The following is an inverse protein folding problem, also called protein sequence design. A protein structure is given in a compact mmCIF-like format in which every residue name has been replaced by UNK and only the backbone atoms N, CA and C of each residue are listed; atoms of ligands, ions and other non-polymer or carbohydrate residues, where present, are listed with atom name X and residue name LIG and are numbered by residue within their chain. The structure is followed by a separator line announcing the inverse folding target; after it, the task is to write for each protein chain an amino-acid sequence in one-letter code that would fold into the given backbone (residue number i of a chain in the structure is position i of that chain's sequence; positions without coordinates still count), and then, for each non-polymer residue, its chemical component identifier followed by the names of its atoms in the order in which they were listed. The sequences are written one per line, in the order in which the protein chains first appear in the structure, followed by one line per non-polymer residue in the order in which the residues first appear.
data_IF_013920659008
#
_entry.id   IF_013920659008
#
_cell.length_a   1.000
_cell.length_b   1.000
_cell.length_c   1.000
_cell.angle_alpha   90.00
_cell.angle_beta   90.00
_cell.angle_gamma   90.00
#
_symmetry.space_group_name_H-M   'P 1'
#
loop_
_entity.id
_entity.type
_entity.pdbx_description
1 polymer ?
#
# COMPACT_ATOMS: atom_id res chain seq x y z
N UNK A 1 -5.89 -10.52 -8.45
CA UNK A 1 -6.48 -10.21 -7.47
C UNK A 1 -4.82 -10.17 -6.51
N UNK A 2 -4.21 -11.32 -6.98
CA UNK A 2 -3.06 -11.67 -5.83
C UNK A 2 -1.83 -10.05 -6.24
N UNK A 3 -1.84 -9.93 -7.37
CA UNK A 3 -1.24 -8.20 -7.35
C UNK A 3 -1.10 -7.33 -6.83
N UNK A 4 -2.86 -7.31 -6.40
CA UNK A 4 -3.34 -5.92 -6.04
C UNK A 4 -3.34 -6.31 -4.80
N UNK A 5 -3.13 -7.44 -3.93
CA UNK A 5 -2.68 -7.56 -2.03
C UNK A 5 -1.41 -7.36 -2.28
N UNK A 6 -0.98 -8.02 -3.26
CA UNK A 6 1.00 -7.67 -2.85
C UNK A 6 1.05 -6.26 -2.88
N UNK A 7 0.75 -5.05 -3.91
CA UNK A 7 0.84 -3.92 -3.69
C UNK A 7 0.16 -3.37 -2.60
N UNK A 8 -0.91 -4.03 -1.61
CA UNK A 8 -1.49 -3.02 -0.60
C UNK A 8 -0.27 -3.42 0.46
N UNK A 9 0.43 -4.44 0.20
CA UNK A 9 1.34 -4.87 1.42
C UNK A 9 2.56 -4.41 1.55
N UNK A 10 3.08 -4.56 0.49
CA UNK A 10 4.16 -3.84 -0.06
C UNK A 10 4.49 -2.03 0.02
N UNK A 11 3.55 -1.89 -0.49
CA UNK A 11 3.04 0.05 -0.46
C UNK A 11 4.50 0.09 -1.86
N UNK A 12 4.45 -0.98 -2.97
CA UNK A 12 5.77 -0.18 -4.00
C UNK A 12 4.74 0.35 -5.01
N UNK A 13 6.00 1.00 -5.76
CA UNK A 13 5.28 1.51 -6.96
C UNK A 13 5.07 0.72 -7.98
N UNK A 14 4.16 1.18 -9.11
CA UNK A 14 3.70 0.11 -10.06
C UNK A 14 4.94 -0.67 -10.94
N UNK A 15 6.11 0.43 -10.79
CA UNK A 15 7.32 0.24 -11.82
C UNK A 15 8.15 -0.48 -10.79
N UNK A 16 7.85 -0.53 -9.45
CA UNK A 16 8.55 -1.58 -8.30
C UNK A 16 8.19 -2.60 -8.30
N UNK A 17 6.55 -2.77 -8.01
CA UNK A 17 5.81 -4.01 -7.55
C UNK A 17 5.83 -4.93 -9.00
N UNK A 18 6.42 -4.64 -10.09
CA UNK A 18 6.55 -5.54 -11.29
C UNK A 18 7.92 -6.08 -10.91
N UNK A 19 8.71 -5.69 -10.69
CA UNK A 19 9.84 -6.02 -10.99
C UNK A 19 10.55 -6.96 -9.53
N UNK A 20 9.35 -7.13 -9.00
CA UNK A 20 9.96 -8.18 -7.12
C UNK A 20 9.69 -9.67 -8.05
N UNK A 21 10.75 -9.84 -7.66
CA UNK A 21 11.35 -11.40 -7.65
C UNK A 21 12.08 -12.42 -6.44
N UNK A 22 11.40 -13.32 -6.60
CA UNK A 22 12.13 -14.46 -5.09
C UNK A 22 13.57 -14.25 -4.69
N UNK A 23 14.81 -13.87 -5.69
CA UNK A 23 15.85 -13.27 -5.57
C UNK A 23 15.68 -12.15 -4.00
N UNK A 24 14.82 -11.43 -4.31
CA UNK A 24 14.93 -10.01 -3.50
C UNK A 24 14.23 -10.76 -2.15
N UNK A 25 13.95 -11.61 -1.73
CA UNK A 25 13.51 -12.19 -0.43
C UNK A 25 14.53 -12.73 0.30
N UNK A 26 14.72 -12.37 1.48
CA UNK A 26 15.51 -12.38 2.75
C UNK A 26 15.37 -12.47 3.93
N UNK A 27 15.55 -13.86 4.21
CA UNK A 27 14.98 -14.46 5.55
C UNK A 27 15.92 -14.01 6.74
N UNK A 28 15.82 -13.12 7.69
CA UNK A 28 16.31 -12.77 9.30
C UNK A 28 15.89 -12.94 10.36
N UNK A 29 16.05 -14.10 11.16
CA UNK A 29 15.93 -13.97 12.49
C UNK A 29 13.86 -15.06 11.85
N UNK A 30 14.10 -15.85 10.73
CA UNK A 30 13.12 -16.61 9.86
C UNK A 30 11.96 -15.25 9.79
N UNK A 31 12.28 -14.04 9.65
CA UNK A 31 11.24 -13.50 9.07
C UNK A 31 11.85 -13.04 8.09
N UNK A 32 10.61 -13.30 6.96
CA UNK A 32 11.14 -12.60 5.60
C UNK A 32 10.90 -11.38 5.42
N UNK A 33 12.12 -10.73 4.64
CA UNK A 33 11.85 -9.51 4.19
C UNK A 33 12.32 -9.46 2.83
N UNK A 34 11.36 -8.14 1.88
CA UNK A 34 12.18 -7.91 0.35
C UNK A 34 13.15 -6.79 0.90
N UNK A 35 14.44 -7.06 -0.10
CA UNK A 35 15.50 -6.09 -0.18
C UNK A 35 15.08 -5.41 -2.01
N UNK A 36 14.43 -4.25 -1.96
CA UNK A 36 14.98 -3.41 -3.24
C UNK A 36 15.25 -2.08 -3.37
N UNK A 37 15.87 -1.88 -4.32
CA UNK A 37 16.30 -0.43 -4.72
C UNK A 37 15.05 0.41 -5.83
N UNK A 38 14.31 0.40 -5.28
CA UNK A 38 13.55 1.80 -6.02
C UNK A 38 13.90 2.33 -7.52
N UNK A 39 13.22 1.87 -8.45
CA UNK A 39 13.54 2.66 -9.74
C UNK A 39 13.92 4.40 -10.01
N UNK A 40 12.63 4.72 -9.46
CA UNK A 40 12.29 6.25 -9.56
C UNK A 40 13.40 7.19 -8.45
N UNK A 41 13.55 6.32 -7.70
CA UNK A 41 14.07 7.17 -6.78
C UNK A 41 16.17 7.01 -6.01
N UNK A 42 16.34 5.56 -6.66
CA UNK A 42 17.41 5.02 -6.16
C UNK A 42 17.67 4.43 -4.58
N UNK A 43 16.44 4.72 -4.07
CA UNK A 43 16.49 4.59 -2.70
C UNK A 43 16.42 2.98 -2.30
N UNK A 44 17.29 2.32 -1.43
CA UNK A 44 17.21 0.87 -1.15
C UNK A 44 15.94 0.62 -0.11
N UNK A 45 15.26 -0.03 0.05
CA UNK A 45 13.91 -0.63 1.10
C UNK A 45 13.93 -1.69 1.35
N UNK A 46 13.74 -1.67 2.13
CA UNK A 46 13.71 -3.22 3.16
C UNK A 46 11.81 -3.19 3.27
N UNK A 47 11.52 -4.41 3.20
CA UNK A 47 9.61 -4.64 3.35
C UNK A 47 9.65 -5.48 3.73
N UNK A 48 9.15 -5.82 5.11
CA UNK A 48 8.58 -6.53 5.99
C UNK A 48 7.47 -7.70 5.08
N UNK A 49 7.33 -8.70 4.74
CA UNK A 49 6.59 -9.24 4.15
C UNK A 49 5.33 -9.64 5.11
N UNK A 50 4.29 -9.31 4.87
CA UNK A 50 3.06 -9.48 5.41
C UNK A 50 2.43 -10.81 5.10
N UNK A 51 1.63 -11.31 6.42
CA UNK A 51 1.14 -13.10 5.84
C UNK A 51 0.68 -13.37 4.73
N UNK A 52 -0.11 -12.33 4.85
CA UNK A 52 -1.12 -12.03 3.70
C UNK A 52 -0.15 -12.44 1.78
N UNK A 53 0.80 -12.26 2.06
CA UNK A 53 2.19 -11.79 0.85
C UNK A 53 2.68 -13.25 1.28
N UNK A 54 3.17 -13.92 2.24
CA UNK A 54 3.40 -15.02 1.98
C UNK A 54 2.81 -16.18 1.85
N UNK A 55 1.77 -16.11 1.86
CA UNK A 55 0.45 -17.21 1.68
C UNK A 55 0.26 -17.00 0.25
N UNK A 56 0.88 -15.89 -0.49
CA UNK A 56 0.53 -15.62 -2.24
C UNK A 56 1.59 -16.26 -2.68
N UNK A 57 2.86 -16.12 -2.01
CA UNK A 57 4.68 -16.82 -2.51
C UNK A 57 4.56 -18.34 -2.09
N UNK A 58 3.69 -18.90 -1.23
CA UNK A 58 3.58 -20.77 -1.22
C UNK A 58 3.16 -20.93 -2.06
N UNK A 59 1.76 -20.28 -2.84
CA UNK A 59 1.05 -20.82 -3.70
C UNK A 59 1.79 -20.42 -5.15
N UNK A 60 2.95 -20.01 -5.06
CA UNK A 60 3.96 -20.30 -6.21
C UNK A 60 5.18 -20.44 -5.76
N UNK A 61 5.22 -21.22 -5.32
CA UNK A 61 7.03 -21.87 -4.83
C UNK A 61 7.48 -21.13 -4.74
N UNK A 62 7.36 -19.66 -3.56
CA UNK A 62 7.69 -18.75 -3.30
C UNK A 62 8.73 -17.94 -3.67
N UNK A 63 7.67 -17.83 -5.22
CA UNK A 63 7.78 -16.94 -6.17
C UNK A 63 6.98 -15.61 -6.50
N UNK A 64 6.94 -14.95 -6.98
CA UNK A 64 5.50 -14.12 -6.94
C UNK A 64 4.64 -14.35 -8.13
N UNK A 65 3.68 -14.21 -8.25
CA UNK A 65 3.02 -14.24 -9.78
C UNK A 65 3.10 -14.14 -10.76
N UNK A 66 3.01 -14.41 -11.79
CA UNK A 66 2.69 -14.29 -13.07
C UNK A 66 2.22 -13.01 -13.63
N UNK A 67 3.74 -12.27 -14.33
CA UNK A 67 2.96 -11.41 -14.89
C UNK A 67 1.98 -11.33 -16.16
N UNK A 68 0.72 -10.28 -16.15
CA UNK A 68 0.12 -10.40 -17.38
C UNK A 68 0.71 -10.36 -18.90
N UNK A 69 1.68 -9.88 -19.23
CA UNK A 69 2.01 -9.22 -20.31
C UNK A 69 3.87 -9.57 -19.97
N UNK A 70 4.50 -9.30 -21.63
CA UNK A 70 5.99 -8.98 -21.18
C UNK A 70 6.57 -7.81 -21.45
N UNK A 71 4.91 -6.63 -21.57
CA UNK A 71 5.12 -5.37 -21.62
C UNK A 71 5.04 -4.87 -20.15
N UNK A 72 5.44 -4.21 -19.60
CA UNK A 72 5.51 -3.32 -18.52
C UNK A 72 4.17 -2.65 -18.46
N UNK A 73 4.11 -1.46 -18.92
CA UNK A 73 3.21 -0.48 -19.89
C UNK A 73 1.81 -1.14 -19.42
N UNK A 74 1.81 -2.67 -20.36
CA UNK A 74 0.52 -3.56 -21.02
C UNK A 74 0.18 -3.98 -18.84
N UNK A 75 1.46 -4.14 -18.07
CA UNK A 75 0.73 -5.11 -17.10
C UNK A 75 0.32 -3.63 -15.70
N UNK A 76 0.78 -2.50 -15.81
CA UNK A 76 0.57 -1.48 -15.34
C UNK A 76 -1.06 -1.33 -15.66
N UNK A 77 -1.36 -1.45 -16.79
CA UNK A 77 -3.00 -0.96 -17.51
C UNK A 77 -3.83 -2.05 -17.22
N UNK A 78 -3.37 -3.46 -17.05
CA UNK A 78 -4.40 -4.51 -16.77
C UNK A 78 -4.58 -4.52 -15.23
N UNK A 79 -3.18 -3.94 -14.84
CA UNK A 79 -3.74 -3.91 -13.32
C UNK A 79 -4.49 -3.17 -12.57
N UNK A 80 -4.64 -2.32 -13.54
CA UNK A 80 -5.30 -0.38 -12.47
C UNK A 80 -6.72 -1.08 -13.29
N UNK A 81 -7.28 -1.33 -14.24
CA UNK A 81 -8.96 -2.17 -15.15
C UNK A 81 -8.97 -2.97 -14.03
N UNK A 82 -8.26 -4.40 -13.70
CA UNK A 82 -8.86 -5.43 -12.53
C UNK A 82 -8.89 -4.77 -11.41
N UNK A 83 -8.37 -3.50 -11.00
CA UNK A 83 -8.44 -3.11 -9.35
C UNK A 83 -9.99 -2.57 -9.69
N UNK A 84 -10.34 -1.57 -10.79
CA UNK A 84 -11.47 -1.06 -10.92
C UNK A 84 -12.80 -2.05 -10.53
N UNK A 85 -12.85 -3.18 -11.20
CA UNK A 85 -13.52 -3.96 -11.58
C UNK A 85 -13.70 -5.07 -10.53
N UNK A 86 -12.57 -5.28 -9.55
CA UNK A 86 -12.80 -5.76 -7.98
C UNK A 86 -13.58 -4.89 -7.03
N UNK A 87 -13.11 -3.53 -7.28
CA UNK A 87 -13.95 -2.19 -6.80
C UNK A 87 -15.73 -2.63 -7.06
N UNK A 88 -16.00 -2.12 -8.25
CA UNK A 88 -17.19 -2.89 -8.90
C UNK A 88 -17.93 -3.66 -8.37
N UNK A 89 -17.49 -5.13 -8.23
CA UNK A 89 -17.76 -6.00 -7.37
C UNK A 89 -18.22 -6.16 -5.90
N UNK A 90 -17.07 -5.37 -5.80
CA UNK A 90 -17.34 -4.95 -4.28
C UNK A 90 -18.09 -3.33 -3.92
N UNK A 91 -18.67 -3.16 -4.29
CA UNK A 91 -19.67 -2.21 -4.68
C UNK A 91 -19.20 -1.00 -3.79
N UNK A 92 -17.57 -0.31 -3.93
CA UNK A 92 -17.14 0.54 -3.58
C UNK A 92 -17.41 1.25 -5.06
N UNK A 93 -18.56 2.35 -5.21
CA UNK A 93 -18.96 2.91 -6.12
C UNK A 93 -19.94 3.84 -5.28
N UNK A 94 -19.52 4.31 -4.16
CA UNK A 94 -19.95 6.01 -3.71
C UNK A 94 -19.35 7.26 -4.67
N UNK A 95 -20.35 7.88 -4.63
CA UNK A 95 -19.86 9.00 -5.37
C UNK A 95 -18.88 10.29 -4.29
N UNK A 96 -18.00 10.15 -4.65
CA UNK A 96 -16.61 10.82 -4.24
C UNK A 96 -15.97 12.09 -5.06
N UNK A 97 -16.06 13.65 -4.85
CA UNK A 97 -15.44 14.87 -5.33
C UNK A 97 -13.72 13.98 -5.74
N UNK A 98 -13.47 14.29 -6.88
CA UNK A 98 -12.00 13.72 -7.38
C UNK A 98 -11.87 14.54 -8.69
N UNK A 99 -10.43 13.75 -9.34
CA UNK A 99 -9.82 14.61 -10.62
C UNK A 99 -10.21 13.08 -11.74
N UNK A 100 -11.00 13.34 -12.53
CA UNK A 100 -10.89 12.01 -13.76
C UNK A 100 -10.86 13.09 -14.91
N UNK A 101 -9.56 12.24 -15.36
CA UNK A 101 -8.96 12.98 -17.21
C UNK A 101 -8.95 14.62 -17.22
N UNK A 102 -8.18 14.70 -15.70
CA UNK A 102 -8.15 16.31 -15.43
C UNK A 102 -8.79 17.29 -15.42
N UNK A 103 -10.37 16.61 -15.04
CA UNK A 103 -11.60 17.60 -14.26
C UNK A 103 -11.84 17.53 -13.17
N UNK A 104 -12.30 18.52 -12.47
CA UNK A 104 -12.60 18.34 -11.18
C UNK A 104 -14.00 18.24 -11.26
N UNK A 105 -14.45 17.02 -10.22
CA UNK A 105 -15.91 16.89 -10.65
C UNK A 105 -16.16 15.58 -9.29
N UNK A 106 -17.67 15.27 -9.28
CA UNK A 106 -18.53 14.32 -8.58
C UNK A 106 -18.11 12.58 -9.69
N UNK A 107 -17.38 11.86 -9.23
CA UNK A 107 -17.37 10.77 -9.85
C UNK A 107 -17.49 9.52 -8.51
N UNK A 108 -18.04 8.11 -9.44
CA UNK A 108 -17.83 6.58 -8.32
C UNK A 108 -16.48 6.34 -7.87
N UNK A 109 -16.31 6.36 -6.87
CA UNK A 109 -14.91 5.89 -6.53
C UNK A 109 -13.86 5.23 -7.14
N UNK A 110 -14.53 3.65 -7.77
CA UNK A 110 -13.88 3.33 -8.61
C UNK A 110 -13.05 3.76 -9.42
N UNK A 111 -13.83 4.76 -10.43
CA UNK A 111 -13.20 5.24 -11.53
C UNK A 111 -12.18 6.20 -10.99
N UNK A 112 -12.15 6.51 -9.77
CA UNK A 112 -10.60 7.39 -8.86
C UNK A 112 -9.53 6.61 -8.58
N UNK A 113 -9.85 5.13 -8.84
CA UNK A 113 -8.58 4.18 -8.18
C UNK A 113 -7.84 3.68 -9.39
N UNK A 114 -6.57 4.30 -8.84
CA UNK A 114 -5.26 3.70 -9.53
C UNK A 114 -4.26 2.76 -8.98
N UNK A 115 -3.41 2.22 -9.59
CA UNK A 115 -2.22 1.72 -8.91
C UNK A 115 -1.39 2.25 -7.59
N UNK A 116 -1.82 4.01 -7.99
CA UNK A 116 -1.45 4.30 -6.88
C UNK A 116 -1.88 4.83 -5.43
N UNK A 117 -2.80 3.90 -5.76
CA UNK A 117 -4.25 4.07 -4.69
C UNK A 117 -3.53 2.69 -3.92
N UNK A 118 -2.84 1.27 -4.56
CA UNK A 118 -2.73 0.27 -3.52
C UNK A 118 -1.72 0.96 -2.39
N UNK A 119 -0.48 1.37 -2.67
CA UNK A 119 0.17 2.53 -1.91
C UNK A 119 -0.32 3.47 -1.02
N UNK A 120 -1.16 4.02 -1.34
CA UNK A 120 -1.80 4.96 -0.79
C UNK A 120 -3.02 4.20 0.39
N UNK A 121 -3.09 2.85 -0.16
CA UNK A 121 -3.96 2.23 1.18
C UNK A 121 -2.96 1.73 2.06
N UNK A 122 -2.29 1.61 1.95
CA UNK A 122 -0.74 0.94 3.00
C UNK A 122 -0.25 2.28 3.82
N UNK A 123 0.08 3.26 3.36
CA UNK A 123 -0.01 4.65 4.04
C UNK A 123 -0.99 5.37 4.65
N UNK A 124 -2.43 4.95 4.63
CA UNK A 124 -4.29 5.48 5.43
C UNK A 124 -4.10 4.31 6.40
N UNK A 125 -3.84 3.21 5.66
CA UNK A 125 -4.05 1.97 7.05
C UNK A 125 -3.38 1.67 8.07
N UNK A 126 -1.58 2.31 7.52
CA UNK A 126 -0.65 1.61 9.12
C UNK A 126 -0.52 3.06 9.75
N UNK A 127 -0.56 4.46 8.81
CA UNK A 127 -0.34 5.20 9.68
C UNK A 127 -1.04 5.59 10.70
N UNK A 128 -0.84 5.64 11.84
CA UNK A 128 -1.34 5.65 13.18
C UNK A 128 -2.12 4.52 14.09
N UNK A 129 -1.72 3.47 13.11
CA UNK A 129 -2.36 2.08 13.97
C UNK A 129 -1.49 2.50 15.11
N UNK A 130 -1.75 1.04 15.86
CA UNK A 130 -0.84 0.53 17.27
C UNK A 130 0.11 -0.07 16.91
N UNK A 131 1.33 0.31 17.37
CA UNK A 131 2.38 -0.15 16.96
C UNK A 131 3.34 0.01 16.08
N UNK A 132 2.58 1.43 15.35
CA UNK A 132 2.78 1.66 14.35
C UNK A 132 3.61 2.91 13.95
N UNK A 133 4.59 3.92 13.89
CA UNK A 133 5.02 5.00 13.69
C UNK A 133 4.68 5.55 12.31
N UNK A 134 5.27 7.02 12.10
CA UNK A 134 5.35 7.83 10.80
C UNK A 134 6.71 7.18 9.86
N UNK A 135 7.73 7.04 11.17
CA UNK A 135 9.06 6.70 10.11
C UNK A 135 8.94 5.07 9.67
N UNK A 136 8.20 4.47 10.07
CA UNK A 136 8.17 3.15 9.58
C UNK A 136 7.34 3.13 8.48
N UNK A 137 6.28 3.48 8.53
CA UNK A 137 5.29 3.56 7.39
C UNK A 137 5.97 4.22 5.91
N UNK A 138 7.10 5.17 6.14
CA UNK A 138 7.87 6.01 5.55
C UNK A 138 9.13 5.41 4.80
N UNK A 139 9.65 4.32 5.96
CA UNK A 139 10.91 3.53 5.44
C UNK A 139 10.53 2.32 4.35
N UNK A 140 9.00 1.97 4.73
CA UNK A 140 8.78 0.69 3.57
C UNK A 140 8.67 1.25 2.20
N UNK A 141 7.35 2.18 2.49
CA UNK A 141 7.09 3.64 1.17
C UNK A 141 8.31 3.71 0.56
N UNK A 142 9.36 3.99 1.03
CA UNK A 142 10.51 5.27 0.88
C UNK A 142 10.15 6.21 0.65
N UNK A 143 9.65 7.31 1.78
CA UNK A 143 9.34 8.81 1.73
C UNK A 143 10.75 9.23 2.08
N UNK A 144 11.20 9.70 1.74
CA UNK A 144 12.59 10.94 1.77
C UNK A 144 11.96 11.82 3.15
N UNK A 145 10.96 12.60 2.66
CA UNK A 145 10.34 13.63 3.80
C UNK A 145 8.68 13.77 4.21
N UNK A 146 8.48 14.02 5.38
CA UNK A 146 6.93 13.53 5.67
C UNK A 146 6.15 14.66 4.87
N UNK A 147 6.06 15.61 4.95
CA UNK A 147 6.05 16.56 3.51
C UNK A 147 5.05 15.86 2.85
N UNK A 148 5.75 14.86 2.13
CA UNK A 148 5.45 13.83 0.72
C UNK A 148 5.01 12.70 1.49
N UNK A 149 5.43 12.52 2.13
CA UNK A 149 4.09 11.04 3.04
C UNK A 149 2.47 11.62 3.39
N UNK A 150 3.04 12.76 4.00
CA UNK A 150 1.40 12.98 4.39
C UNK A 150 0.07 13.45 3.04
N UNK A 151 0.91 13.44 2.13
CA UNK A 151 0.11 13.46 0.71
C UNK A 151 -0.53 12.01 0.09
N UNK A 152 0.14 11.64 0.42
CA UNK A 152 -0.61 9.94 0.47
C UNK A 152 -1.41 9.58 1.89
N UNK A 153 -1.76 10.29 3.10
CA UNK A 153 -2.40 9.87 4.05
C UNK A 153 -3.62 10.71 4.27
N UNK A 154 -4.66 10.07 3.98
CA UNK A 154 -5.98 10.47 4.21
C UNK A 154 -5.80 11.32 5.83
N UNK A 155 -5.99 12.86 5.71
CA UNK A 155 -6.06 13.30 7.41
C UNK A 155 -7.32 13.21 7.30
N UNK A 156 -8.14 12.71 8.02
CA UNK A 156 -9.44 13.28 9.04
C UNK A 156 -8.76 14.47 10.09
N UNK A 157 -8.80 15.95 10.51
CA UNK A 157 -7.88 16.76 11.06
C UNK A 157 -8.46 15.54 12.55
N UNK A 158 -8.97 15.26 13.10
CA UNK A 158 -9.64 14.56 13.94
C UNK A 158 -8.83 13.67 14.53
N UNK A 159 -8.83 12.51 13.59
CA UNK A 159 -7.99 11.16 13.76
C UNK A 159 -7.24 10.93 14.94
N UNK A 160 -5.74 12.07 14.93
CA UNK A 160 -4.83 11.83 16.01
C UNK A 160 -4.90 12.08 16.80
N UNK A 161 -6.39 13.31 17.07
CA UNK A 161 -6.80 14.21 18.48
C UNK A 161 -7.71 12.93 19.35
N UNK A 162 -8.56 12.00 18.20
CA UNK A 162 -9.48 10.91 18.97
C UNK A 162 -7.82 10.06 19.72
N UNK A 163 -7.38 9.64 19.05
CA UNK A 163 -6.47 8.52 19.23
C UNK A 163 -5.56 8.53 20.53
N UNK A 164 -5.10 10.20 20.30
CA UNK A 164 -4.48 10.57 21.31
C UNK A 164 -5.59 10.66 22.91
N UNK A 165 -7.06 10.52 22.80
CA UNK A 165 -7.55 10.73 23.42
C UNK A 165 -8.05 9.07 23.74
N UNK A 166 -8.02 8.63 23.38
CA UNK A 166 -8.15 6.76 23.45
C UNK A 166 -7.39 6.22 23.91
N UNK A 167 -5.72 6.92 23.83
CA UNK A 167 -4.10 6.52 24.75
C UNK A 167 -4.02 7.24 26.21
N UNK A 168 -5.08 8.26 26.58
CA UNK A 168 -5.18 8.73 27.81
C UNK A 168 -6.50 8.04 28.59
N UNK A 169 -7.81 7.80 27.93
CA UNK A 169 -8.34 6.58 28.42
C UNK A 169 -7.69 5.28 28.75
N UNK A 170 -6.89 4.48 28.01
CA UNK A 170 -6.27 3.61 28.40
C UNK A 170 -5.30 3.58 29.51
N UNK A 171 -4.51 4.32 29.48
CA UNK A 171 -3.52 4.89 30.64
C UNK A 171 -4.57 5.49 32.11
N UNK A 172 -5.42 5.58 32.08
CA UNK A 172 -6.17 6.07 32.95
C UNK A 172 -6.99 4.52 33.92
N UNK A 173 -6.81 3.61 33.13
CA UNK A 173 -7.55 2.55 33.35
C UNK A 173 -6.40 1.10 33.82
N UNK A 174 -5.18 1.49 33.60
CA UNK A 174 -3.97 0.71 33.99
C UNK A 174 -3.48 1.73 35.23
N UNK A 175 -3.78 2.77 35.22
CA UNK A 175 -3.64 3.55 37.04
C UNK A 175 -4.48 3.10 38.00
N UNK A 176 -5.77 2.34 37.58
CA UNK A 176 -6.71 2.05 38.67
C UNK A 176 -7.01 0.93 38.87
#
# INVERSE_FOLDING_TARGET
KEWMIIGCFTAQRISDLFRLESSMIVYENNIPYIYLKQFKTDKKVKVPVHYKVEEILKKYDLNFPPLFSNNEKSNAAMLSDLIKEVCIVSEINETVRGRLNGVIGHYPKYQLISNHTLRRSFASNFYGMEGWNTPMVMEITGHSTEKNFYKYVDKDNFTLSEKAALNFAKMKREEA
#
